data_IF_174771072485
#
_entry.id   IF_174771072485
#
_cell.length_a   1.000
_cell.length_b   1.000
_cell.length_c   1.000
_cell.angle_alpha   90.00
_cell.angle_beta   90.00
_cell.angle_gamma   90.00
#
_symmetry.space_group_name_H-M   'P 1'
#
loop_
_entity.id
_entity.type
_entity.pdbx_description
1 polymer ?
#
# COMPACT_ATOMS: atom_id res chain seq x y z
N UNK A 1 -14.77 4.94 -28.73
CA UNK A 1 -12.82 4.05 -28.77
C UNK A 1 -12.53 5.09 -27.37
N UNK A 2 -12.54 3.73 -25.78
CA UNK A 2 -12.12 4.43 -24.66
C UNK A 2 -10.46 4.40 -24.98
N UNK A 3 -10.17 5.62 -25.33
CA UNK A 3 -8.59 5.47 -25.18
C UNK A 3 -8.11 5.12 -23.65
N UNK A 4 -7.36 3.72 -23.87
CA UNK A 4 -6.81 3.41 -22.75
C UNK A 4 -5.36 4.25 -22.54
N UNK A 5 -5.53 4.72 -20.99
CA UNK A 5 -4.49 5.28 -20.57
C UNK A 5 -3.31 4.50 -20.79
N UNK A 6 -2.35 4.82 -21.32
CA UNK A 6 -1.28 3.83 -22.17
C UNK A 6 -0.33 3.93 -20.80
N UNK A 7 -0.44 5.11 -19.55
CA UNK A 7 0.45 5.46 -18.76
C UNK A 7 0.10 5.73 -17.11
N UNK A 8 0.44 4.77 -16.12
CA UNK A 8 -0.16 4.50 -14.99
C UNK A 8 1.28 5.25 -13.86
N UNK A 9 0.55 5.97 -12.93
CA UNK A 9 1.66 5.81 -12.00
C UNK A 9 0.81 5.34 -10.67
N UNK A 10 1.68 4.85 -9.87
CA UNK A 10 2.00 3.48 -8.62
C UNK A 10 2.30 4.29 -7.66
N UNK A 11 1.52 4.70 -7.00
CA UNK A 11 2.01 4.78 -5.47
C UNK A 11 2.70 3.77 -4.36
N UNK A 12 4.22 3.27 -4.54
CA UNK A 12 4.33 2.66 -3.02
C UNK A 12 4.81 2.93 -1.94
N UNK A 13 4.08 3.02 -0.65
CA UNK A 13 4.24 2.43 1.11
C UNK A 13 5.10 1.80 1.67
N UNK A 14 5.78 1.67 2.14
CA UNK A 14 6.31 1.05 3.26
C UNK A 14 5.75 1.63 4.44
N UNK A 15 5.02 0.94 4.95
CA UNK A 15 4.06 1.20 6.70
C UNK A 15 4.95 1.36 7.92
N UNK A 16 5.67 2.51 8.31
CA UNK A 16 6.52 2.66 9.63
C UNK A 16 5.88 3.79 10.78
N UNK A 17 6.23 3.42 12.14
CA UNK A 17 5.70 4.42 13.16
C UNK A 17 6.73 5.80 13.40
N UNK A 18 8.25 5.47 12.98
CA UNK A 18 9.16 6.32 13.19
C UNK A 18 9.62 6.77 11.67
N UNK A 19 9.51 6.08 11.01
CA UNK A 19 9.66 6.72 9.07
C UNK A 19 9.24 5.62 8.34
N UNK A 20 8.10 6.29 7.22
CA UNK A 20 7.20 5.70 6.24
C UNK A 20 7.78 6.00 5.01
N UNK A 21 8.23 4.78 4.72
CA UNK A 21 8.89 4.96 3.14
C UNK A 21 7.21 5.22 1.63
N UNK A 22 8.16 5.80 0.94
CA UNK A 22 7.30 6.20 -0.45
C UNK A 22 7.73 6.21 -1.45
N UNK A 23 7.34 5.52 -2.69
CA UNK A 23 8.46 5.49 -3.64
C UNK A 23 7.16 5.41 -4.86
N UNK A 24 7.55 5.79 -5.94
CA UNK A 24 6.44 6.67 -7.23
C UNK A 24 7.02 5.84 -8.36
N UNK A 25 6.51 5.49 -9.00
CA UNK A 25 6.93 4.58 -10.30
C UNK A 25 5.47 5.03 -11.62
N UNK A 26 6.05 5.93 -12.37
CA UNK A 26 5.83 5.93 -13.74
C UNK A 26 5.51 4.57 -14.74
N UNK A 27 4.85 4.04 -15.29
CA UNK A 27 4.43 2.88 -16.25
C UNK A 27 4.18 3.29 -17.50
N UNK A 28 4.64 2.73 -18.09
CA UNK A 28 4.45 2.67 -20.00
C UNK A 28 4.03 1.73 -20.42
N UNK A 29 3.61 0.64 -20.48
CA UNK A 29 3.32 -0.36 -20.95
C UNK A 29 4.11 -1.70 -20.18
N UNK A 30 5.35 -2.27 -20.81
CA UNK A 30 6.09 -3.28 -20.12
C UNK A 30 7.07 -2.43 -19.13
N UNK A 31 7.57 -1.25 -19.49
CA UNK A 31 8.47 0.07 -19.26
C UNK A 31 7.66 0.44 -17.50
N UNK A 32 8.81 0.58 -16.24
CA UNK A 32 9.03 1.25 -15.21
C UNK A 32 9.55 2.29 -14.77
N UNK A 33 9.23 3.21 -14.67
CA UNK A 33 10.49 4.20 -13.75
C UNK A 33 10.43 4.73 -12.72
N UNK A 34 11.24 5.00 -12.04
CA UNK A 34 10.86 6.04 -10.63
C UNK A 34 11.00 7.23 -11.32
N UNK A 35 10.04 7.70 -10.37
CA UNK A 35 9.14 9.40 -10.76
C UNK A 35 9.99 9.91 -9.31
N UNK A 36 9.83 9.92 -8.11
CA UNK A 36 10.19 10.21 -6.86
C UNK A 36 10.48 8.57 -5.94
N UNK A 37 11.08 8.74 -4.85
CA UNK A 37 11.03 7.95 -3.08
C UNK A 37 11.66 8.89 -2.09
N UNK A 38 11.23 8.69 -1.29
CA UNK A 38 11.32 9.25 -0.23
C UNK A 38 11.07 8.83 1.32
N UNK A 39 10.95 9.89 2.35
CA UNK A 39 10.61 9.44 3.54
C UNK A 39 9.31 10.41 4.33
N UNK A 40 8.56 9.74 4.95
CA UNK A 40 7.79 10.84 6.06
C UNK A 40 8.28 10.12 7.17
N UNK A 41 9.07 11.22 7.80
CA UNK A 41 9.62 11.57 9.21
C UNK A 41 9.06 11.93 10.19
N UNK A 42 8.73 10.65 11.03
CA UNK A 42 7.73 9.92 12.26
C UNK A 42 8.52 10.77 13.98
N UNK A 43 10.16 10.66 13.55
CA UNK A 43 10.51 10.18 14.97
C UNK A 43 10.60 11.85 15.88
N UNK A 44 10.09 12.50 14.85
CA UNK A 44 10.27 14.25 15.94
C UNK A 44 8.84 14.36 16.73
N UNK A 45 8.20 13.69 16.41
CA UNK A 45 6.84 13.78 16.74
C UNK A 45 6.90 13.21 18.35
N UNK A 46 6.52 13.11 19.45
CA UNK A 46 6.32 12.67 20.77
C UNK A 46 4.64 11.85 20.73
N UNK A 47 4.30 12.69 19.94
CA UNK A 47 2.41 12.15 20.23
C UNK A 47 2.26 11.32 19.13
N UNK A 48 1.91 10.22 19.47
CA UNK A 48 1.13 9.05 18.56
C UNK A 48 -0.15 9.77 17.26
N UNK A 49 -0.67 10.25 17.99
CA UNK A 49 -1.91 10.95 17.21
C UNK A 49 -1.90 12.11 16.17
N UNK A 50 -1.05 12.89 16.62
CA UNK A 50 0.25 14.07 15.76
C UNK A 50 0.99 12.97 14.79
N UNK A 51 1.50 12.07 15.06
CA UNK A 51 2.13 11.38 14.14
C UNK A 51 0.70 10.64 12.82
N UNK A 52 -0.07 10.23 13.63
CA UNK A 52 -1.20 9.84 12.47
C UNK A 52 -2.06 11.09 11.94
N UNK A 53 -1.86 12.13 12.05
CA UNK A 53 -2.03 13.24 11.53
C UNK A 53 -1.42 13.75 10.64
N UNK A 54 -0.16 14.16 10.57
CA UNK A 54 1.38 13.98 9.99
C UNK A 54 1.33 13.41 8.50
N UNK A 55 0.97 11.53 8.98
CA UNK A 55 0.66 10.66 7.68
C UNK A 55 -0.17 10.91 6.76
N UNK A 56 -1.29 11.26 7.40
CA UNK A 56 -2.34 11.73 6.72
C UNK A 56 -2.25 12.97 5.39
N UNK A 57 -1.72 13.70 6.46
CA UNK A 57 -1.15 15.36 5.65
C UNK A 57 -0.14 15.10 3.95
N UNK A 58 0.80 13.96 4.48
CA UNK A 58 1.99 13.64 4.14
C UNK A 58 1.33 12.78 2.54
N UNK A 59 0.35 12.09 2.88
CA UNK A 59 0.29 10.29 1.97
C UNK A 59 -0.34 11.81 0.84
N UNK A 60 -1.43 12.38 1.76
CA UNK A 60 -2.62 13.01 0.88
C UNK A 60 -1.84 14.14 -0.09
N UNK A 61 -0.68 15.02 0.50
CA UNK A 61 -0.13 15.93 -0.27
C UNK A 61 1.14 15.23 -1.47
N UNK A 62 1.28 13.75 -1.55
CA UNK A 62 2.29 12.67 -2.41
C UNK A 62 1.10 12.11 -3.30
N UNK A 63 0.09 12.22 -2.68
CA UNK A 63 -1.35 12.28 -4.28
C UNK A 63 -1.66 12.92 -4.75
N UNK A 64 -1.66 14.13 -4.40
CA UNK A 64 -2.00 15.37 -5.36
C UNK A 64 -0.90 15.70 -5.64
N UNK A 65 0.50 15.60 -5.53
CA UNK A 65 1.36 16.12 -6.58
C UNK A 65 1.54 15.04 -7.52
N UNK A 66 1.71 13.54 -7.44
CA UNK A 66 1.65 12.74 -7.94
C UNK A 66 0.77 12.58 -9.10
N UNK A 67 -0.53 12.10 -8.54
CA UNK A 67 -1.79 11.97 -9.05
C UNK A 67 -1.88 10.35 -9.61
N UNK A 68 -1.48 9.56 -8.68
CA UNK A 68 -1.23 8.10 -8.46
C UNK A 68 -2.57 6.99 -9.38
N UNK A 69 -2.91 6.36 -9.99
CA UNK A 69 -3.88 5.38 -10.16
C UNK A 69 -4.51 4.38 -9.54
N UNK A 70 -3.05 3.89 -8.81
CA UNK A 70 -3.03 2.92 -7.95
C UNK A 70 -2.39 3.13 -6.86
N UNK A 71 -2.36 2.61 -5.31
CA UNK A 71 -1.58 2.27 -4.37
C UNK A 71 -1.54 0.77 -4.11
N UNK A 72 0.45 0.62 -4.36
CA UNK A 72 0.69 -0.55 -3.40
C UNK A 72 1.11 -0.54 -2.12
N UNK A 73 0.54 -1.37 -1.27
CA UNK A 73 1.34 -0.70 0.03
C UNK A 73 1.94 -2.40 0.86
N UNK A 74 2.79 -2.23 1.43
CA UNK A 74 3.51 -3.38 1.98
C UNK A 74 1.90 -3.73 3.44
N UNK A 75 2.27 -4.66 3.56
CA UNK A 75 1.07 -5.73 4.66
C UNK A 75 2.00 -5.47 5.68
N UNK A 76 1.07 -5.91 7.00
CA UNK A 76 1.89 -5.90 8.03
C UNK A 76 2.47 -7.17 8.09
N UNK A 77 4.02 -7.48 8.63
CA UNK A 77 4.38 -8.71 9.17
C UNK A 77 3.73 -8.92 10.53
N UNK A 78 3.10 -10.50 11.03
CA UNK A 78 3.01 -10.60 12.31
C UNK A 78 4.26 -10.75 12.76
N UNK A 79 4.47 -9.75 13.68
CA UNK A 79 5.92 -9.76 14.77
C UNK A 79 5.42 -10.54 16.37
N UNK A 80 6.35 -10.90 16.73
CA UNK A 80 6.21 -10.91 18.26
C UNK A 80 5.93 -9.84 19.05
N UNK A 81 6.07 -8.64 18.86
CA UNK A 81 5.67 -7.77 19.47
C UNK A 81 4.41 -6.87 18.99
N UNK A 82 2.96 -7.56 19.83
CA UNK A 82 1.94 -6.90 19.50
C UNK A 82 1.43 -5.43 19.66
N UNK A 83 2.11 -4.58 20.58
CA UNK A 83 1.91 -3.64 20.75
C UNK A 83 2.52 -2.14 19.41
N UNK A 84 3.92 -2.85 18.96
CA UNK A 84 4.31 -2.46 17.76
C UNK A 84 3.58 -3.00 16.85
N UNK A 85 3.12 -4.06 16.56
CA UNK A 85 2.45 -4.32 15.61
C UNK A 85 0.72 -3.56 15.26
N UNK A 86 -0.01 -3.13 16.54
CA UNK A 86 -1.01 -2.28 16.66
C UNK A 86 -0.55 -1.26 16.42
N UNK A 87 0.53 -0.67 16.42
CA UNK A 87 1.52 0.93 16.33
C UNK A 87 1.29 1.24 14.60
N UNK A 88 1.87 -0.08 14.09
CA UNK A 88 2.00 -0.52 12.59
C UNK A 88 1.08 0.01 11.70
N UNK A 89 -0.44 -1.07 12.36
CA UNK A 89 -1.32 -1.20 11.43
C UNK A 89 -2.32 0.65 11.83
N UNK A 90 -2.14 0.79 12.78
CA UNK A 90 -2.46 2.40 12.68
C UNK A 90 -2.02 3.24 11.69
N UNK A 91 -0.73 3.24 11.58
CA UNK A 91 -0.15 3.91 10.23
C UNK A 91 -0.33 3.44 8.99
N UNK A 92 -0.18 1.90 8.89
CA UNK A 92 -1.16 1.63 7.27
C UNK A 92 -1.94 1.94 6.95
N UNK A 93 -3.21 1.92 7.94
CA UNK A 93 -4.72 2.02 7.55
C UNK A 93 -5.10 4.03 7.86
N UNK A 94 -4.18 4.91 8.48
CA UNK A 94 -3.93 6.11 7.30
C UNK A 94 -3.69 6.28 6.60
N UNK A 95 -2.48 5.73 6.17
CA UNK A 95 -2.12 5.87 4.27
C UNK A 95 -3.23 5.42 3.76
N UNK A 96 -3.61 4.05 4.04
CA UNK A 96 -5.00 3.90 3.25
C UNK A 96 -5.80 4.56 3.29
N UNK A 97 -6.45 4.86 4.20
CA UNK A 97 -7.77 6.55 4.19
C UNK A 97 -7.33 7.33 3.27
N UNK A 98 -6.22 8.04 3.01
CA UNK A 98 -6.11 8.68 2.60
C UNK A 98 -6.06 8.39 0.87
N UNK A 99 -5.59 7.56 0.65
CA UNK A 99 -5.94 6.46 -0.81
C UNK A 99 -7.16 6.85 -1.20
N UNK A 100 -8.25 5.91 -0.14
CA UNK A 100 -9.63 6.07 -0.14
C UNK A 100 -10.43 7.34 -0.46
N UNK A 101 -9.90 8.23 -0.31
CA UNK A 101 -10.33 9.27 0.11
C UNK A 101 -10.65 10.02 -1.31
N UNK A 102 -9.57 9.54 -2.04
CA UNK A 102 -9.16 9.96 -3.33
C UNK A 102 -9.66 8.67 -4.33
N UNK A 103 -10.72 8.10 -3.90
CA UNK A 103 -10.87 7.10 -5.08
C UNK A 103 -9.55 6.54 -5.17
N UNK A 104 -8.38 6.10 -4.80
CA UNK A 104 -7.06 5.30 -5.33
C UNK A 104 -7.35 4.16 -4.79
N UNK A 105 -7.69 3.02 -5.77
CA UNK A 105 -7.30 1.35 -5.96
C UNK A 105 -6.40 1.28 -4.65
N UNK A 106 -6.89 0.07 -3.77
CA UNK A 106 -5.60 -0.22 -3.13
C UNK A 106 -4.91 -2.01 -3.37
N UNK A 107 -3.80 -2.15 -3.72
CA UNK A 107 -3.21 -3.21 -3.72
C UNK A 107 -2.43 -3.69 -2.52
N UNK A 108 -2.20 -4.64 -1.56
CA UNK A 108 -1.28 -5.01 -0.40
C UNK A 108 -0.75 -6.00 -0.55
N UNK A 109 0.54 -6.59 -0.07
CA UNK A 109 1.48 -7.38 -0.92
C UNK A 109 2.35 -7.45 0.63
N UNK A 110 2.61 -9.59 0.53
CA UNK A 110 3.34 -9.48 1.74
C UNK A 110 4.61 -9.31 1.67
N UNK A 111 5.68 -9.17 2.64
CA UNK A 111 6.99 -8.97 2.00
C UNK A 111 7.56 -9.79 1.52
N UNK A 112 7.21 -11.07 1.63
CA UNK A 112 7.58 -12.23 0.79
C UNK A 112 7.15 -12.75 0.04
N UNK A 113 6.24 -11.72 -1.03
CA UNK A 113 6.04 -11.83 -2.35
C UNK A 113 6.64 -10.51 -2.92
N UNK A 114 6.52 -9.67 -2.12
CA UNK A 114 7.73 -8.23 -2.60
C UNK A 114 8.66 -8.76 -2.79
N UNK A 115 9.81 -9.26 -1.96
CA UNK A 115 10.74 -9.87 -2.65
C UNK A 115 11.04 -10.98 -3.68
N UNK A 116 10.20 -11.89 -3.66
CA UNK A 116 9.77 -13.39 -4.50
C UNK A 116 9.84 -12.75 -5.84
N UNK A 117 9.07 -11.66 -6.00
CA UNK A 117 8.78 -11.02 -7.11
C UNK A 117 9.82 -10.10 -7.88
N UNK A 118 10.62 -9.33 -7.03
CA UNK A 118 11.44 -8.89 -7.40
C UNK A 118 13.07 -9.26 -7.54
N UNK A 119 13.17 -10.25 -6.81
CA UNK A 119 14.36 -11.00 -6.68
C UNK A 119 14.65 -12.53 -6.76
N UNK A 120 12.84 -13.34 -7.25
CA UNK A 120 13.34 -14.65 -7.54
C UNK A 120 13.01 -15.49 -5.92
N UNK A 121 13.71 -15.28 -5.20
CA UNK A 121 13.69 -15.40 -3.40
C UNK A 121 13.14 -14.94 -2.36
N UNK A 122 12.21 -15.70 -1.33
CA UNK A 122 11.39 -14.87 -0.93
C UNK A 122 12.44 -14.63 0.24
N UNK A 123 13.27 -15.00 0.75
CA UNK A 123 14.46 -14.55 1.70
C UNK A 123 15.46 -14.14 1.70
N UNK A 124 15.23 -13.09 0.54
CA UNK A 124 16.33 -11.88 -0.08
C UNK A 124 16.78 -10.97 0.81
N UNK A 125 18.05 -10.66 1.15
CA UNK A 125 17.89 -9.33 1.79
C UNK A 125 17.37 -8.02 1.76
N UNK A 126 17.29 -6.63 2.36
CA UNK A 126 16.74 -5.89 1.97
C UNK A 126 18.09 -5.20 0.91
N UNK A 127 19.34 -5.67 0.99
CA UNK A 127 19.86 -4.63 0.34
C UNK A 127 19.81 -5.45 -0.78
N UNK A 128 19.92 -6.95 -1.17
CA UNK A 128 19.46 -7.50 -2.67
C UNK A 128 18.64 -7.15 -3.40
N UNK A 129 17.30 -6.93 -2.61
CA UNK A 129 16.20 -5.95 -3.00
C UNK A 129 16.84 -4.91 -3.84
N UNK A 130 16.97 -3.93 -3.06
CA UNK A 130 17.79 -2.49 -3.39
C UNK A 130 18.39 -2.95 -4.57
N UNK A 131 19.25 -3.48 -4.49
CA UNK A 131 20.59 -3.66 -5.42
C UNK A 131 19.80 -3.93 -7.00
N UNK A 132 19.05 -4.95 -6.94
CA UNK A 132 17.97 -5.81 -8.21
C UNK A 132 17.21 -4.26 -8.62
N UNK A 133 16.15 -3.66 -8.10
CA UNK A 133 15.81 -2.21 -8.29
C UNK A 133 16.30 -1.39 -8.88
N UNK A 134 17.80 -1.37 -8.31
CA UNK A 134 18.82 0.19 -8.67
C UNK A 134 19.01 -0.56 -10.36
N UNK A 135 19.57 -2.07 -10.73
CA UNK A 135 19.45 -2.61 -11.99
C UNK A 135 18.31 -1.97 -12.71
N UNK A 136 17.18 -2.89 -12.14
CA UNK A 136 15.64 -3.18 -13.18
C UNK A 136 15.11 -1.67 -13.79
N UNK A 137 15.28 -0.31 -12.84
CA UNK A 137 14.98 0.57 -12.90
C UNK A 137 15.80 1.83 -13.49
N UNK A 138 17.05 1.12 -13.65
CA UNK A 138 18.36 1.69 -14.04
C UNK A 138 18.68 2.94 -13.42
N UNK A 139 18.69 2.82 -12.05
CA UNK A 139 18.79 4.23 -11.08
C UNK A 139 20.25 4.27 -10.65
N UNK A 140 21.06 5.66 -11.10
CA UNK A 140 22.49 5.90 -10.39
C UNK A 140 22.68 5.72 -8.90
N UNK A 141 23.88 5.47 -8.69
CA UNK A 141 24.00 5.46 -7.07
C UNK A 141 23.70 6.43 -6.52
N UNK A 142 23.68 7.48 -6.63
CA UNK A 142 23.29 9.18 -6.27
C UNK A 142 21.66 9.08 -5.78
N UNK A 143 21.08 8.44 -6.85
CA UNK A 143 19.68 8.30 -6.72
C UNK A 143 18.95 7.58 -5.68
N UNK A 144 19.71 6.50 -5.09
CA UNK A 144 19.98 5.36 -3.97
C UNK A 144 19.64 6.21 -2.48
N UNK A 145 18.05 5.72 -1.56
CA UNK A 145 18.36 6.61 -0.99
C UNK A 145 19.32 5.92 0.30
N UNK A 146 19.26 6.83 1.62
CA UNK A 146 19.73 6.26 2.54
C UNK A 146 19.83 5.76 3.28
N UNK A 147 18.67 5.60 3.52
CA UNK A 147 17.45 4.70 4.30
C UNK A 147 16.63 3.81 3.38
N UNK A 148 16.38 2.62 3.89
CA UNK A 148 16.01 1.26 3.25
C UNK A 148 14.56 1.59 3.02
N UNK A 149 14.03 2.16 4.07
CA UNK A 149 12.30 2.16 4.01
C UNK A 149 12.26 2.58 2.73
N UNK A 150 12.83 4.11 1.61
CA UNK A 150 12.18 4.38 0.94
C UNK A 150 12.28 3.32 -0.63
N UNK A 151 13.42 2.60 -0.50
CA UNK A 151 13.13 1.59 -1.76
C UNK A 151 12.66 0.64 -1.13
N UNK A 152 12.24 0.02 0.26
CA UNK A 152 11.08 -1.19 0.40
C UNK A 152 9.79 -0.93 0.03
N UNK A 153 9.24 0.78 0.08
CA UNK A 153 8.05 1.20 -0.79
C UNK A 153 8.25 1.34 -2.27
N UNK A 154 9.09 1.46 -2.55
CA UNK A 154 9.74 1.31 -4.23
C UNK A 154 9.27 0.09 -4.58
N UNK A 155 10.07 -0.98 -3.96
CA UNK A 155 9.77 -2.26 -4.28
C UNK A 155 8.48 -2.75 -3.78
N UNK A 156 7.23 -2.52 -3.22
CA UNK A 156 5.95 -2.31 -3.17
C UNK A 156 5.25 -2.05 -4.64
N UNK A 157 5.50 -0.42 -4.50
CA UNK A 157 5.44 -0.13 -6.34
C UNK A 157 5.89 -1.08 -7.24
N UNK A 158 6.70 -1.69 -7.50
CA UNK A 158 7.44 -2.19 -8.37
C UNK A 158 7.40 -3.55 -8.65
N UNK A 159 6.67 -4.60 -7.60
CA UNK A 159 5.87 -5.51 -7.50
C UNK A 159 4.51 -5.40 -7.95
N UNK A 160 3.99 -4.52 -7.81
CA UNK A 160 2.03 -3.90 -8.32
C UNK A 160 2.56 -4.35 -9.68
N UNK A 161 3.60 -3.29 -10.15
CA UNK A 161 3.85 -3.40 -11.36
C UNK A 161 3.90 -4.97 -12.45
N UNK A 162 4.87 -5.64 -11.54
CA UNK A 162 5.24 -6.99 -12.52
C UNK A 162 4.37 -7.97 -11.62
N UNK A 163 2.37 -7.66 -10.95
CA UNK A 163 1.66 -8.49 -11.27
C UNK A 163 0.35 -7.58 -11.96
N UNK A 164 0.55 -6.53 -12.74
CA UNK A 164 -0.16 -5.97 -13.53
C UNK A 164 -0.64 -6.91 -14.75
N UNK A 165 -1.70 -7.21 -15.01
CA UNK A 165 -1.72 -8.00 -16.59
C UNK A 165 -1.95 -9.50 -16.22
N UNK A 166 -1.79 -9.84 -14.89
CA UNK A 166 -2.09 -11.20 -14.49
C UNK A 166 -3.31 -11.40 -14.07
N UNK A 167 -4.07 -12.84 -14.45
CA UNK A 167 -5.63 -12.97 -14.15
C UNK A 167 -5.37 -12.49 -12.40
N UNK A 168 -6.15 -11.97 -11.71
CA UNK A 168 -6.49 -11.97 -10.06
C UNK A 168 -7.12 -13.50 -10.03
N UNK A 169 -6.22 -13.73 -8.91
CA UNK A 169 -6.56 -15.36 -7.86
C UNK A 169 -7.89 -14.63 -7.28
N UNK A 170 -9.04 -15.04 -7.62
CA UNK A 170 -10.59 -14.85 -6.86
C UNK A 170 -10.50 -13.62 -5.79
N UNK A 171 -9.46 -13.56 -5.54
CA UNK A 171 -9.80 -12.32 -4.22
C UNK A 171 -11.55 -11.39 -4.96
N UNK A 172 -12.65 -11.12 -4.68
CA UNK A 172 -13.85 -10.20 -4.34
C UNK A 172 -13.10 -8.38 -4.05
N UNK A 173 -12.20 -7.86 -5.10
CA UNK A 173 -11.93 -6.65 -4.89
C UNK A 173 -13.49 -5.94 -5.34
N UNK A 174 -13.44 -5.00 -3.91
CA UNK A 174 -14.72 -3.81 -4.36
C UNK A 174 -13.76 -2.45 -4.51
N UNK A 175 -14.18 -1.58 -5.39
CA UNK A 175 -13.93 -0.57 -6.11
C UNK A 175 -14.53 0.62 -4.68
N UNK A 176 -15.28 0.33 -4.11
CA UNK A 176 -15.69 1.26 -3.18
C UNK A 176 -16.55 0.69 -2.10
N UNK A 177 -16.75 1.33 -0.94
CA UNK A 177 -18.01 0.73 -0.05
C UNK A 177 -19.08 0.43 -0.58
N UNK A 178 -19.28 1.30 -1.58
CA UNK A 178 -20.74 1.72 -2.24
C UNK A 178 -20.83 0.33 -3.16
N UNK A 179 -19.91 0.34 -3.73
CA UNK A 179 -19.84 -1.44 -4.70
C UNK A 179 -19.62 -2.17 -3.96
N UNK A 180 -19.48 -2.85 -2.56
CA UNK A 180 -19.24 -3.54 -2.19
C UNK A 180 -21.06 -3.59 -1.41
N UNK A 181 -21.38 -2.91 -0.88
CA UNK A 181 -23.32 -2.72 -0.24
C UNK A 181 -24.08 -3.24 -1.44
N UNK A 182 -23.59 -2.57 -3.08
CA UNK A 182 -24.59 -3.33 -4.26
C UNK A 182 -24.01 -4.26 -4.32
N UNK A 183 -23.01 -5.29 -4.50
CA UNK A 183 -22.72 -6.71 -4.44
C UNK A 183 -23.51 -7.58 -3.11
N UNK A 184 -23.50 -7.65 -2.12
CA UNK A 184 -23.69 -7.86 -0.99
C UNK A 184 -24.77 -7.28 -0.11
N UNK A 185 -26.10 -6.46 -0.81
CA UNK A 185 -27.13 -6.52 -0.16
C UNK A 185 -27.72 -7.25 0.56
N UNK A 186 -27.58 -8.34 0.35
CA UNK A 186 -28.33 -9.36 1.03
C UNK A 186 -27.97 -9.59 2.30
N UNK A 187 -26.17 -9.46 2.60
CA UNK A 187 -25.31 -9.25 3.75
C UNK A 187 -25.70 -8.07 4.51
N UNK A 188 -25.95 -7.03 3.97
CA UNK A 188 -26.17 -5.85 4.48
C UNK A 188 -27.55 -5.52 5.25
N UNK A 189 -28.39 -5.98 4.82
CA UNK A 189 -29.53 -5.94 5.24
C UNK A 189 -30.70 -6.70 5.95
N UNK A 190 -30.19 -8.02 6.55
CA UNK A 190 -30.44 -8.82 6.94
C UNK A 190 -29.84 -8.99 8.75
N UNK A 191 -29.97 -8.51 9.81
CA UNK A 191 -29.39 -8.98 10.93
C UNK A 191 -29.55 -10.12 11.32
N UNK A 192 -28.26 -10.56 11.63
CA UNK A 192 -28.28 -11.80 12.29
C UNK A 192 -29.16 -12.37 12.83
N UNK A 193 -29.78 -13.57 12.46
CA UNK A 193 -30.78 -14.13 13.54
C UNK A 193 -30.60 -14.38 15.11
N UNK A 194 -29.66 -14.49 14.92
CA UNK A 194 -28.91 -14.93 16.36
C UNK A 194 -29.38 -13.41 17.24
N UNK A 195 -29.09 -11.83 16.62
CA UNK A 195 -29.39 -11.12 17.02
C UNK A 195 -31.09 -11.10 17.63
N UNK A 196 -32.05 -11.35 16.55
CA UNK A 196 -33.09 -11.40 16.62
C UNK A 196 -33.90 -12.34 17.85
N UNK A 197 -33.02 -13.23 17.84
CA UNK A 197 -33.42 -14.63 19.04
C UNK A 197 -32.98 -14.01 20.56
N UNK A 198 -32.03 -13.37 20.37
CA UNK A 198 -31.64 -12.30 21.79
C UNK A 198 -32.74 -11.12 22.14
N UNK A 199 -33.53 -10.83 21.43
CA UNK A 199 -34.41 -9.92 21.94
C UNK A 199 -35.78 -9.93 21.97
N UNK A 200 -35.77 -11.45 21.50
CA UNK A 200 -37.31 -12.02 21.68
C UNK A 200 -37.15 -12.79 23.46
N UNK A 201 -36.07 -13.46 23.75
CA UNK A 201 -36.04 -13.77 25.16
C UNK A 201 -36.12 -13.28 26.23
N UNK A 202 -36.15 -11.60 25.86
CA UNK A 202 -35.68 -10.75 27.42
C UNK A 202 -37.29 -10.15 27.62
N UNK A 203 -38.43 -11.00 27.01
CA UNK A 203 -39.79 -10.13 27.00
C UNK A 203 -40.53 -11.51 28.17
#
# INVERSE_FOLDING_TARGET
MTIQKTEKIILGIDPGTNLMGYGVLRVQGNRAKMEAMGLIDLRKMPDPYLRLGHIFERVTGIIESYLPDELAIEAPFFGKNVQSMLKLGRAQGVAIAAAIHRDIPIHEYAPLKIKMAITGQGQSSKEQVAGMLQRVLNLKKEEMPRFMDATDALAAAYCHFLQMGKPESNARHYSSWKDFVMKNKQSVTKPSQAIANQLETQK
#
